data_IF_171903717966
#
_entry.id   IF_171903717966
#
_cell.length_a   1.000
_cell.length_b   1.000
_cell.length_c   1.000
_cell.angle_alpha   90.00
_cell.angle_beta   90.00
_cell.angle_gamma   90.00
#
_symmetry.space_group_name_H-M   'P 1'
#
loop_
_entity.id
_entity.type
_entity.pdbx_description
1 polymer ?
#
# COMPACT_ATOMS: atom_id res chain seq x y z
N UNK A 1 19.75 -6.00 -23.85
CA UNK A 1 18.49 -6.36 -23.53
C UNK A 1 17.01 -5.43 -22.67
N UNK A 2 16.71 -5.00 -23.68
CA UNK A 2 15.80 -3.88 -22.82
C UNK A 2 14.12 -4.55 -22.61
N UNK A 3 14.01 -5.08 -21.57
CA UNK A 3 12.77 -5.42 -21.33
C UNK A 3 11.55 -4.66 -21.24
N UNK A 4 10.83 -4.70 -22.61
CA UNK A 4 9.32 -3.85 -22.64
C UNK A 4 8.51 -4.51 -21.64
N UNK A 5 8.72 -3.63 -20.32
CA UNK A 5 7.53 -3.58 -19.37
C UNK A 5 6.33 -3.22 -19.64
N UNK A 6 4.83 -3.70 -20.10
CA UNK A 6 3.57 -3.36 -20.48
C UNK A 6 3.83 -1.91 -20.23
N UNK A 7 3.65 -1.08 -21.50
CA UNK A 7 2.90 0.59 -20.92
C UNK A 7 1.83 0.23 -20.48
N UNK A 8 1.44 0.25 -19.38
CA UNK A 8 -0.09 0.90 -18.91
C UNK A 8 -0.15 2.46 -19.24
N UNK A 9 -1.72 2.25 -19.67
CA UNK A 9 -2.16 3.91 -20.21
C UNK A 9 -3.11 4.05 -19.12
N UNK A 10 -3.27 5.29 -19.71
CA UNK A 10 -4.24 6.26 -18.33
C UNK A 10 -5.31 5.75 -17.73
N UNK A 11 -6.47 4.77 -18.76
CA UNK A 11 -7.12 4.23 -18.61
C UNK A 11 -7.52 2.91 -17.87
N UNK A 12 -5.85 1.84 -17.98
CA UNK A 12 -5.52 0.72 -17.22
C UNK A 12 -5.47 1.21 -15.76
N UNK A 13 -4.30 2.30 -15.94
CA UNK A 13 -3.83 2.35 -14.13
C UNK A 13 -5.37 2.97 -13.34
N UNK A 14 -5.80 3.70 -14.02
CA UNK A 14 -6.77 4.62 -13.38
C UNK A 14 -8.05 3.31 -12.45
N UNK A 15 -8.10 2.26 -13.55
CA UNK A 15 -8.72 1.05 -13.30
C UNK A 15 -7.92 0.36 -12.27
N UNK A 16 -7.06 0.75 -11.88
CA UNK A 16 -6.28 -0.22 -10.68
C UNK A 16 -5.92 0.47 -10.11
N UNK A 17 -6.20 1.49 -9.77
CA UNK A 17 -5.68 2.67 -8.90
C UNK A 17 -6.08 1.88 -8.10
N UNK A 18 -7.14 1.72 -6.86
CA UNK A 18 -7.57 1.17 -5.83
C UNK A 18 -6.60 0.10 -5.74
N UNK A 19 -6.77 -0.63 -5.52
CA UNK A 19 -5.75 -2.21 -6.10
C UNK A 19 -4.20 -1.60 -5.40
N UNK A 20 -3.87 -0.63 -6.38
CA UNK A 20 -2.10 -0.45 -6.11
C UNK A 20 -2.32 0.41 -5.07
N UNK A 21 -3.21 1.08 -4.28
CA UNK A 21 -3.07 2.04 -3.29
C UNK A 21 -2.98 0.86 -1.77
N UNK A 22 -3.97 -0.63 -2.11
CA UNK A 22 -4.33 -1.18 -1.36
C UNK A 22 -3.23 -2.19 -1.47
N UNK A 23 -1.90 -2.21 -2.29
CA UNK A 23 -1.08 -3.47 -2.31
C UNK A 23 -1.15 -4.77 -3.31
N UNK A 24 -2.70 -4.86 -3.27
CA UNK A 24 -3.26 -6.38 -4.02
C UNK A 24 -2.96 -6.39 -5.16
N UNK A 25 -2.13 -5.78 -6.05
CA UNK A 25 -1.74 -6.27 -7.35
C UNK A 25 -0.12 -7.23 -7.32
N UNK A 26 -0.14 -8.20 -8.36
CA UNK A 26 1.37 -8.83 -8.63
C UNK A 26 2.24 -7.47 -8.54
N UNK A 27 3.65 -8.28 -8.40
CA UNK A 27 4.42 -7.06 -8.12
C UNK A 27 5.13 -6.35 -9.77
N UNK A 28 4.77 -7.12 -10.73
CA UNK A 28 4.89 -6.72 -12.16
C UNK A 28 3.93 -5.46 -12.25
N UNK A 29 2.70 -5.57 -11.84
CA UNK A 29 1.52 -4.66 -11.95
C UNK A 29 1.65 -3.42 -11.34
N UNK A 30 1.93 -3.53 -9.60
CA UNK A 30 2.32 -2.47 -9.51
C UNK A 30 3.69 -2.11 -9.32
N UNK A 31 4.56 -2.45 -10.32
CA UNK A 31 5.97 -1.66 -11.20
C UNK A 31 5.23 -0.92 -12.10
N UNK A 32 4.25 -1.64 -12.65
CA UNK A 32 3.78 -0.94 -14.16
C UNK A 32 2.56 0.60 -13.81
N UNK A 33 1.80 -0.20 -12.98
CA UNK A 33 1.23 0.95 -12.56
C UNK A 33 2.00 2.75 -11.72
N UNK A 34 2.99 2.28 -11.05
CA UNK A 34 4.05 2.89 -10.10
C UNK A 34 4.28 3.89 -11.24
N UNK A 35 5.10 3.33 -12.17
CA UNK A 35 5.62 3.82 -12.86
C UNK A 35 4.74 5.21 -14.09
N UNK A 36 3.59 4.95 -14.32
CA UNK A 36 2.31 5.55 -14.87
C UNK A 36 2.46 6.65 -14.23
N UNK A 37 2.43 6.33 -12.52
CA UNK A 37 1.93 7.74 -11.80
C UNK A 37 2.59 8.81 -11.44
N UNK A 38 3.80 8.05 -11.20
CA UNK A 38 4.87 9.06 -11.70
C UNK A 38 5.44 10.05 -12.75
N UNK A 39 4.73 9.56 -13.69
CA UNK A 39 5.23 10.15 -15.14
C UNK A 39 3.84 11.10 -15.77
N UNK A 40 2.93 10.60 -15.33
CA UNK A 40 1.33 11.23 -15.88
C UNK A 40 1.19 12.60 -15.26
N UNK A 41 1.47 13.65 -15.58
CA UNK A 41 0.35 14.34 -14.69
C UNK A 41 -0.83 14.82 -14.84
N UNK A 42 -1.71 13.84 -15.87
CA UNK A 42 -3.22 13.65 -15.04
C UNK A 42 -3.07 12.65 -14.64
N UNK A 43 -2.97 11.58 -14.05
CA UNK A 43 -2.89 10.75 -13.44
C UNK A 43 -2.69 10.72 -11.72
N UNK A 44 -1.21 11.46 -12.04
CA UNK A 44 -0.82 11.95 -10.21
C UNK A 44 -1.63 12.11 -9.45
N UNK A 45 -2.62 13.50 -9.65
CA UNK A 45 -3.68 13.89 -8.71
C UNK A 45 -4.86 12.78 -8.35
N UNK A 46 -4.97 11.86 -8.86
CA UNK A 46 -5.78 10.69 -8.40
C UNK A 46 -5.43 9.81 -7.17
N UNK A 47 -3.55 9.22 -8.07
CA UNK A 47 -3.16 8.98 -7.03
C UNK A 47 -3.08 9.64 -5.22
N UNK A 48 -2.48 10.82 -5.46
CA UNK A 48 -2.44 11.37 -4.21
C UNK A 48 -3.84 11.72 -3.80
N UNK A 49 -5.04 11.60 -4.32
CA UNK A 49 -6.04 11.96 -3.48
C UNK A 49 -6.64 10.41 -3.26
N UNK A 50 -6.38 9.60 -3.89
CA UNK A 50 -6.66 8.32 -3.20
C UNK A 50 -5.75 7.70 -1.63
N UNK A 51 -4.39 8.13 -1.94
CA UNK A 51 -3.41 7.84 -0.80
C UNK A 51 -4.03 8.88 0.80
N UNK A 52 -4.14 10.42 0.38
CA UNK A 52 -4.74 11.39 0.85
C UNK A 52 -6.36 10.81 1.89
N UNK A 53 -7.14 10.35 0.48
CA UNK A 53 -8.28 9.87 1.16
C UNK A 53 -8.26 8.42 2.35
N UNK A 54 -7.19 7.33 1.90
CA UNK A 54 -6.98 6.27 3.13
C UNK A 54 -6.27 6.86 4.31
N UNK A 55 -5.22 8.03 4.41
CA UNK A 55 -5.23 8.51 5.48
C UNK A 55 -5.71 8.90 6.52
N UNK A 56 -7.05 9.55 5.86
CA UNK A 56 -7.72 9.97 6.24
C UNK A 56 -8.81 9.63 6.88
N UNK A 57 -8.72 8.59 6.19
CA UNK A 57 -9.94 7.14 6.60
C UNK A 57 -9.17 6.62 7.72
N UNK A 58 -7.78 6.35 7.87
CA UNK A 58 -6.77 5.61 9.11
C UNK A 58 -7.34 6.25 10.44
N UNK A 59 -7.29 8.36 10.24
CA UNK A 59 -7.24 8.93 11.31
C UNK A 59 -8.71 8.88 11.98
N UNK A 60 -9.36 8.71 11.41
CA UNK A 60 -10.98 8.62 11.82
C UNK A 60 -11.09 6.73 12.84
N UNK A 61 -10.06 5.90 12.75
CA UNK A 61 -10.10 4.69 13.29
C UNK A 61 -10.33 5.01 14.87
N UNK A 62 -11.04 4.52 15.04
CA UNK A 62 -11.13 4.35 16.99
C UNK A 62 -9.92 3.39 17.78
N UNK A 63 -8.79 3.61 17.56
CA UNK A 63 -8.00 2.75 18.67
C UNK A 63 -8.61 2.39 19.43
N UNK A 64 -8.90 1.07 18.77
CA UNK A 64 -9.45 -0.12 20.52
C UNK A 64 -7.90 -0.63 20.21
N UNK A 65 -7.16 -0.50 21.29
CA UNK A 65 -5.86 -1.25 21.18
C UNK A 65 -6.41 -2.65 21.89
N UNK A 66 -5.48 -4.04 21.00
CA UNK A 66 -5.96 -5.16 22.13
C UNK A 66 -6.00 -4.88 23.61
N UNK A 67 -6.05 -6.03 24.29
CA UNK A 67 -5.87 -6.02 25.90
C UNK A 67 -4.53 -6.04 26.46
N UNK A 68 -3.94 -5.78 27.48
CA UNK A 68 -2.52 -5.45 27.59
C UNK A 68 -2.29 -7.21 27.26
N UNK A 69 -3.03 -8.09 28.08
CA UNK A 69 -2.79 -9.96 28.13
C UNK A 69 -2.17 -10.03 26.40
N UNK A 70 -3.33 -9.96 25.61
CA UNK A 70 -2.82 -10.16 24.11
C UNK A 70 -1.61 -9.40 23.43
N UNK A 71 -1.10 -8.39 23.69
CA UNK A 71 -0.15 -7.56 23.44
C UNK A 71 1.13 -8.24 23.95
N UNK A 72 1.36 -8.48 25.41
CA UNK A 72 1.86 -9.52 26.15
C UNK A 72 2.50 -10.52 25.58
N UNK A 73 1.48 -11.38 25.40
CA UNK A 73 1.64 -13.08 24.34
C UNK A 73 2.06 -12.63 23.27
N UNK A 74 1.60 -11.62 22.16
CA UNK A 74 2.10 -11.31 21.13
C UNK A 74 3.56 -10.92 21.24
N UNK A 75 3.79 -10.22 21.90
CA UNK A 75 5.44 -9.55 21.99
C UNK A 75 5.95 -10.94 22.92
N UNK A 76 5.92 -11.88 23.37
CA UNK A 76 6.22 -12.86 24.16
C UNK A 76 6.60 -13.79 23.15
N UNK A 77 5.64 -14.36 22.06
CA UNK A 77 5.98 -15.42 21.01
C UNK A 77 7.07 -14.36 19.47
N UNK A 78 7.06 -13.53 19.81
CA UNK A 78 7.98 -12.45 18.62
C UNK A 78 9.14 -12.70 19.44
N UNK A 79 9.75 -12.45 20.68
CA UNK A 79 10.70 -12.61 21.37
C UNK A 79 11.19 -14.20 21.39
N UNK A 80 10.55 -15.00 21.37
CA UNK A 80 10.77 -16.18 21.06
C UNK A 80 11.20 -17.05 19.70
N UNK A 81 10.62 -16.58 18.81
CA UNK A 81 11.02 -16.16 17.25
C UNK A 81 12.21 -15.34 17.26
N UNK A 82 13.03 -14.81 17.87
CA UNK A 82 14.41 -14.19 17.95
C UNK A 82 13.73 -12.56 16.98
N UNK A 83 12.92 -11.77 17.67
CA UNK A 83 12.32 -10.45 17.04
C UNK A 83 12.91 -9.92 18.53
N UNK A 84 13.71 -9.19 18.14
CA UNK A 84 14.37 -8.13 19.18
C UNK A 84 13.37 -6.73 19.45
N UNK A 85 12.09 -6.49 20.24
CA UNK A 85 11.40 -5.36 20.14
C UNK A 85 11.90 -4.57 21.25
N UNK A 86 12.45 -3.73 21.24
CA UNK A 86 13.34 -2.43 22.28
C UNK A 86 12.21 -1.80 23.34
#
# INVERSE_FOLDING_TARGET
>A
MTENSPKVDCTSAMQQLWDYVDAELTPERMIAVRRHLAECSHCVPHAEFAERFLAALHETREVRCCSQDLRARVVAKLREAGLDIT
#
